data_IF_265038031865
#
_entry.id   IF_265038031865
#
_cell.length_a   1.000
_cell.length_b   1.000
_cell.length_c   1.000
_cell.angle_alpha   90.00
_cell.angle_beta   90.00
_cell.angle_gamma   90.00
#
_symmetry.space_group_name_H-M   'P 1'
#
loop_
_entity.id
_entity.type
_entity.pdbx_description
1 polymer ?
#
# COMPACT_ATOMS: atom_id res chain seq x y z
N UNK A 1 -27.35 12.76 -39.77
CA UNK A 1 -27.00 13.79 -38.89
C UNK A 1 -26.15 13.69 -37.95
N UNK A 2 -24.89 14.24 -38.44
CA UNK A 2 -24.03 14.35 -37.75
C UNK A 2 -24.07 15.46 -36.33
N UNK A 3 -24.99 15.17 -35.24
CA UNK A 3 -24.95 15.96 -34.33
C UNK A 3 -23.97 16.46 -33.59
N UNK A 4 -22.59 17.08 -33.47
CA UNK A 4 -21.99 17.81 -33.58
C UNK A 4 -22.31 18.77 -31.80
N UNK A 5 -22.07 18.19 -31.24
CA UNK A 5 -22.06 18.59 -29.54
C UNK A 5 -20.96 19.62 -28.86
N UNK A 6 -21.32 20.62 -29.05
CA UNK A 6 -20.12 22.22 -28.70
C UNK A 6 -19.33 21.64 -27.21
N UNK A 7 -17.57 21.88 -27.51
CA UNK A 7 -17.34 21.07 -26.35
C UNK A 7 -17.17 21.64 -24.97
N UNK A 8 -18.26 22.70 -25.13
CA UNK A 8 -18.08 23.37 -23.85
C UNK A 8 -19.43 22.31 -23.20
N UNK A 9 -20.42 21.79 -23.43
CA UNK A 9 -21.08 20.65 -23.17
C UNK A 9 -20.64 19.59 -22.58
N UNK A 10 -19.53 18.94 -23.02
CA UNK A 10 -18.73 17.89 -22.63
C UNK A 10 -18.08 18.30 -21.50
N UNK A 11 -17.24 19.55 -21.28
CA UNK A 11 -16.93 20.08 -20.12
C UNK A 11 -17.23 19.51 -19.05
N UNK A 12 -18.90 20.44 -19.31
CA UNK A 12 -19.48 20.92 -17.99
C UNK A 12 -20.10 19.55 -17.58
N UNK A 13 -20.52 18.58 -18.79
CA UNK A 13 -21.21 17.17 -18.23
C UNK A 13 -19.91 16.17 -17.64
N UNK A 14 -18.85 16.28 -18.05
CA UNK A 14 -17.72 15.51 -17.82
C UNK A 14 -17.27 16.06 -16.12
N UNK A 15 -16.92 17.31 -15.88
CA UNK A 15 -16.95 17.81 -14.72
C UNK A 15 -18.22 17.48 -13.88
N UNK A 16 -19.15 17.20 -14.05
CA UNK A 16 -20.52 17.16 -13.41
C UNK A 16 -20.40 15.38 -12.89
N UNK A 17 -19.72 14.95 -13.90
CA UNK A 17 -19.60 13.35 -13.69
C UNK A 17 -18.18 13.44 -12.42
N UNK A 18 -17.47 13.72 -12.62
CA UNK A 18 -16.15 13.75 -12.08
C UNK A 18 -15.89 13.90 -10.71
N UNK A 19 -16.88 15.38 -10.62
CA UNK A 19 -16.71 16.07 -9.22
C UNK A 19 -17.10 15.28 -8.35
N UNK A 20 -18.10 14.31 -8.09
CA UNK A 20 -18.28 13.61 -6.62
C UNK A 20 -17.80 11.69 -6.93
N UNK A 21 -17.38 11.80 -8.18
CA UNK A 21 -16.05 10.69 -8.17
C UNK A 21 -14.91 10.82 -7.22
N UNK A 22 -14.32 12.10 -7.86
CA UNK A 22 -13.06 12.19 -7.23
C UNK A 22 -13.45 12.38 -5.82
N UNK A 23 -14.81 13.46 -5.21
CA UNK A 23 -15.03 13.60 -3.82
C UNK A 23 -14.89 12.15 -3.51
N UNK A 24 -15.89 11.15 -3.50
CA UNK A 24 -15.44 10.22 -2.83
C UNK A 24 -14.22 9.13 -2.71
N UNK A 25 -13.63 9.31 -3.90
CA UNK A 25 -12.26 8.83 -3.88
C UNK A 25 -11.25 9.77 -2.71
N UNK A 26 -11.07 11.03 -2.47
CA UNK A 26 -10.60 11.33 -1.81
C UNK A 26 -10.86 11.22 -0.01
N UNK A 27 -12.30 11.22 -0.28
CA UNK A 27 -12.86 10.82 0.90
C UNK A 27 -12.86 9.63 1.52
N UNK A 28 -12.92 8.74 0.62
CA UNK A 28 -12.01 7.19 1.05
C UNK A 28 -10.40 7.02 1.71
N UNK A 29 -9.81 8.47 1.06
CA UNK A 29 -8.13 8.56 1.91
C UNK A 29 -8.02 8.94 2.67
N UNK A 30 -8.82 9.94 3.05
CA UNK A 30 -9.29 11.33 4.60
C UNK A 30 -9.78 10.04 5.26
N UNK A 31 -10.68 9.22 5.24
CA UNK A 31 -10.99 8.04 6.70
C UNK A 31 -9.92 7.03 6.34
N UNK A 32 -8.92 6.53 5.81
CA UNK A 32 -8.16 6.04 6.04
C UNK A 32 -7.05 6.75 6.53
N UNK A 33 -6.39 7.96 6.46
CA UNK A 33 -5.17 8.18 6.91
C UNK A 33 -5.59 9.73 8.21
N UNK A 34 -6.41 9.86 8.25
CA UNK A 34 -6.79 10.80 9.13
C UNK A 34 -6.80 10.61 10.35
N UNK A 35 -7.31 9.22 10.42
CA UNK A 35 -7.77 8.43 12.00
C UNK A 35 -6.46 8.37 12.36
N UNK A 36 -5.18 7.74 11.62
CA UNK A 36 -3.92 7.28 11.61
C UNK A 36 -3.13 8.25 12.02
N UNK A 37 -3.00 9.48 11.46
CA UNK A 37 -2.32 10.68 11.65
C UNK A 37 -2.64 11.17 13.38
N UNK A 38 -4.12 10.89 13.56
CA UNK A 38 -4.99 11.41 15.01
C UNK A 38 -4.13 11.10 16.01
N UNK A 39 -3.75 9.48 15.61
CA UNK A 39 -3.50 8.47 16.39
C UNK A 39 -1.99 8.62 16.63
N UNK A 40 -1.26 8.99 16.04
CA UNK A 40 0.35 9.31 15.68
C UNK A 40 0.23 10.74 16.77
N UNK A 41 -0.61 11.86 16.46
CA UNK A 41 -0.49 12.86 17.29
C UNK A 41 -0.67 12.98 18.73
N UNK A 42 -1.89 12.45 19.15
CA UNK A 42 -1.90 12.13 20.33
C UNK A 42 -1.00 11.21 20.74
N UNK A 43 -0.70 10.35 20.18
CA UNK A 43 0.77 9.45 21.06
C UNK A 43 1.85 10.04 21.28
N UNK A 44 2.17 11.25 20.36
CA UNK A 44 3.10 12.29 20.40
C UNK A 44 3.20 13.36 21.49
N UNK A 45 2.12 13.53 21.48
CA UNK A 45 1.21 14.78 22.39
C UNK A 45 1.75 14.10 24.09
N UNK A 46 0.62 12.93 24.42
CA UNK A 46 0.41 12.41 25.35
C UNK A 46 1.35 11.47 26.38
N UNK A 47 1.82 10.43 25.21
CA UNK A 47 2.75 9.70 25.38
C UNK A 47 4.17 10.21 25.36
N UNK A 48 4.44 10.60 24.41
CA UNK A 48 6.08 11.36 24.35
C UNK A 48 6.16 12.61 24.77
N UNK A 49 5.03 13.43 25.08
CA UNK A 49 5.15 14.90 25.99
C UNK A 49 5.80 15.34 24.98
N UNK A 50 5.86 15.40 23.94
CA UNK A 50 7.21 16.24 22.75
C UNK A 50 6.17 17.33 21.57
N UNK A 51 6.39 18.52 21.63
CA UNK A 51 6.22 19.39 20.82
C UNK A 51 5.72 19.29 19.52
N UNK A 52 4.87 19.26 18.67
CA UNK A 52 4.77 19.08 17.49
C UNK A 52 5.43 20.40 16.55
N UNK A 53 7.05 19.87 16.31
CA UNK A 53 7.38 20.78 15.49
C UNK A 53 7.07 20.91 14.08
N UNK A 54 7.15 22.08 13.52
CA UNK A 54 6.37 21.94 11.99
C UNK A 54 5.46 21.72 11.51
N UNK A 55 4.57 22.05 12.31
CA UNK A 55 3.04 21.40 12.16
C UNK A 55 2.43 21.74 11.16
N UNK A 56 2.87 22.91 10.26
CA UNK A 56 2.68 23.23 8.89
C UNK A 56 3.02 22.37 7.88
N UNK A 57 4.47 21.99 7.93
CA UNK A 57 5.27 21.18 7.33
C UNK A 57 4.04 19.98 7.41
N UNK A 58 4.33 19.24 8.25
CA UNK A 58 3.16 17.72 8.55
C UNK A 58 1.53 18.25 8.03
N UNK A 59 1.02 19.03 7.88
CA UNK A 59 -0.32 18.71 7.66
C UNK A 59 -0.16 19.14 6.24
N UNK A 60 0.75 20.20 5.30
CA UNK A 60 0.72 19.69 4.03
C UNK A 60 1.39 18.85 3.52
N UNK A 61 2.48 18.33 3.98
CA UNK A 61 2.69 16.59 3.51
C UNK A 61 1.43 15.71 4.18
N UNK A 62 0.50 15.83 4.82
CA UNK A 62 -0.78 14.79 4.72
C UNK A 62 -1.35 15.14 3.91
N UNK A 63 -1.46 16.45 3.55
CA UNK A 63 -2.48 16.76 2.26
C UNK A 63 -1.84 15.88 0.77
N UNK A 64 -0.29 16.04 0.83
CA UNK A 64 -0.41 15.55 -0.61
C UNK A 64 -0.23 13.97 -0.15
N UNK A 65 0.03 13.61 0.61
CA UNK A 65 0.25 12.29 0.96
C UNK A 65 -1.94 12.07 1.14
N UNK A 66 -2.60 12.07 0.85
CA UNK A 66 -4.05 11.70 0.66
C UNK A 66 -4.11 11.96 -0.54
N UNK A 67 -4.07 13.13 -1.31
CA UNK A 67 -4.09 13.18 -3.00
C UNK A 67 -3.56 12.53 -3.87
N UNK A 68 -1.62 12.06 -3.42
CA UNK A 68 -1.51 10.80 -3.66
C UNK A 68 -1.58 9.93 -3.50
N UNK A 69 -2.29 9.45 -2.45
CA UNK A 69 -2.72 8.05 -2.17
C UNK A 69 -4.04 7.88 -3.12
N UNK A 70 -4.99 8.81 -3.57
CA UNK A 70 -6.21 8.75 -4.01
C UNK A 70 -5.65 8.55 -5.62
N UNK A 71 -4.76 9.14 -5.80
CA UNK A 71 -4.12 9.25 -7.98
C UNK A 71 -3.98 7.96 -7.84
N UNK A 72 -2.57 7.11 -7.23
CA UNK A 72 -2.04 5.73 -7.23
C UNK A 72 -2.93 5.03 -6.67
N UNK A 73 -4.40 4.87 -6.34
CA UNK A 73 -5.11 3.58 -6.23
C UNK A 73 -6.31 4.21 -7.18
N UNK A 74 -6.34 5.08 -7.88
CA UNK A 74 -7.11 5.01 -8.71
C UNK A 74 -6.43 4.77 -10.32
N UNK A 75 -4.81 4.59 -10.59
CA UNK A 75 -3.77 3.77 -11.25
C UNK A 75 -4.76 2.48 -11.12
N UNK A 76 -4.52 2.31 -9.54
CA UNK A 76 -4.00 0.69 -9.28
C UNK A 76 -5.58 -0.28 -10.06
N UNK A 77 -6.75 0.68 -9.61
CA UNK A 77 -8.30 0.43 -10.04
C UNK A 77 -8.05 0.13 -11.81
N UNK A 78 -7.83 1.33 -12.61
CA UNK A 78 -7.96 1.16 -14.10
C UNK A 78 -7.03 -0.08 -14.62
N UNK A 79 -5.83 0.40 -14.13
CA UNK A 79 -4.69 -0.14 -14.80
C UNK A 79 -3.99 -1.27 -15.09
N UNK A 80 -4.19 -1.49 -12.73
CA UNK A 80 -3.48 -2.96 -12.49
C UNK A 80 -4.70 -4.19 -12.15
N UNK A 81 -6.08 -3.37 -11.69
CA UNK A 81 -7.24 -4.88 -11.58
C UNK A 81 -7.58 -5.48 -12.29
N UNK A 82 -8.12 -4.63 -13.30
CA UNK A 82 -8.39 -5.56 -14.63
C UNK A 82 -7.32 -6.65 -15.11
N UNK A 83 -5.98 -6.34 -15.67
CA UNK A 83 -5.24 -7.71 -15.50
C UNK A 83 -4.80 -8.45 -15.01
N UNK A 84 -5.01 -7.87 -13.43
CA UNK A 84 -4.99 -9.18 -12.07
C UNK A 84 -6.48 -10.36 -12.52
N UNK A 85 -7.44 -9.71 -12.61
CA UNK A 85 -8.42 -10.20 -12.70
C UNK A 85 -8.91 -11.13 -13.83
N UNK A 86 -8.05 -10.87 -14.66
CA UNK A 86 -7.83 -11.80 -16.19
C UNK A 86 -6.74 -12.83 -16.35
N UNK A 87 -5.72 -12.59 -15.15
CA UNK A 87 -5.17 -13.50 -15.02
C UNK A 87 -5.03 -14.77 -13.86
N UNK A 88 -5.77 -14.12 -12.70
CA UNK A 88 -6.29 -14.71 -11.76
C UNK A 88 -7.71 -15.49 -12.38
N UNK A 89 -8.44 -15.29 -13.38
CA UNK A 89 -9.73 -16.05 -13.78
C UNK A 89 -8.75 -17.20 -14.76
N UNK A 90 -8.15 -17.00 -15.49
CA UNK A 90 -7.40 -17.36 -16.70
C UNK A 90 -6.43 -18.52 -16.14
N UNK A 91 -5.60 -18.50 -15.21
CA UNK A 91 -3.97 -18.74 -14.80
C UNK A 91 -4.34 -19.87 -14.11
N UNK A 92 -5.29 -20.60 -13.12
CA UNK A 92 -5.81 -21.52 -12.31
C UNK A 92 -6.41 -22.33 -13.54
N UNK A 93 -6.69 -21.93 -14.33
CA UNK A 93 -7.47 -22.96 -15.84
C UNK A 93 -6.97 -23.58 -16.33
N UNK A 94 -5.92 -22.93 -16.64
CA UNK A 94 -4.85 -23.38 -17.67
C UNK A 94 -3.54 -23.85 -17.43
N UNK A 95 -3.39 -23.66 -16.11
CA UNK A 95 -1.77 -23.98 -15.66
C UNK A 95 -1.73 -25.14 -14.51
N UNK A 96 -0.85 -26.11 -14.10
CA UNK A 96 -0.44 -26.64 -13.05
C UNK A 96 -0.32 -25.71 -11.82
N UNK A 97 -1.00 -26.24 -10.42
CA UNK A 97 -0.92 -25.24 -9.16
C UNK A 97 0.67 -24.69 -8.87
N UNK A 98 1.46 -25.85 -9.26
CA UNK A 98 3.27 -25.35 -8.79
C UNK A 98 3.13 -24.18 -9.56
N UNK A 99 2.83 -24.19 -10.77
CA UNK A 99 2.92 -22.56 -11.73
C UNK A 99 2.57 -21.50 -11.16
N UNK A 100 1.08 -21.56 -10.82
CA UNK A 100 -0.08 -20.39 -10.61
C UNK A 100 0.92 -20.23 -8.61
N UNK A 101 1.35 -21.36 -8.11
CA UNK A 101 2.40 -21.11 -6.31
C UNK A 101 3.51 -20.00 -6.85
N UNK A 102 4.23 -20.66 -8.30
CA UNK A 102 5.27 -19.90 -8.31
C UNK A 102 5.14 -18.32 -8.88
N UNK A 103 4.27 -18.02 -9.80
CA UNK A 103 3.78 -16.51 -9.94
C UNK A 103 3.42 -15.56 -8.94
N UNK A 104 2.40 -16.63 -8.34
CA UNK A 104 1.47 -16.10 -6.93
C UNK A 104 2.91 -15.50 -5.96
N UNK A 105 3.65 -16.43 -5.79
CA UNK A 105 5.31 -15.71 -5.07
C UNK A 105 6.13 -14.57 -5.68
N UNK A 106 6.67 -14.73 -6.89
CA UNK A 106 6.94 -13.67 -7.93
C UNK A 106 6.06 -12.66 -7.69
N UNK A 107 4.73 -12.10 -7.64
CA UNK A 107 4.19 -11.21 -7.89
C UNK A 107 3.82 -10.42 -6.06
N UNK A 108 3.88 -11.64 -5.12
CA UNK A 108 3.92 -10.91 -4.21
C UNK A 108 5.52 -9.95 -3.30
N UNK A 109 6.88 -10.84 -4.29
CA UNK A 109 7.56 -10.41 -3.89
C UNK A 109 7.94 -9.03 -4.85
N UNK A 110 7.35 -9.10 -5.99
CA UNK A 110 7.50 -7.41 -7.18
C UNK A 110 6.18 -6.65 -6.70
N UNK A 111 5.33 -6.66 -5.76
CA UNK A 111 4.51 -5.92 -4.99
C UNK A 111 5.02 -5.17 -3.76
N UNK A 112 6.01 -6.10 -3.11
CA UNK A 112 6.45 -4.86 -2.23
C UNK A 112 7.41 -3.75 -2.60
N UNK A 113 8.25 -4.33 -4.09
CA UNK A 113 9.13 -3.37 -4.36
C UNK A 113 8.36 -2.12 -4.95
N UNK A 114 7.12 -1.94 -5.49
CA UNK A 114 5.93 -1.41 -5.72
C UNK A 114 5.86 -0.12 -4.64
N UNK A 115 5.92 -0.99 -3.21
CA UNK A 115 5.12 -0.39 -2.49
C UNK A 115 5.86 0.81 -2.16
N UNK A 116 4.47 1.96 -1.97
CA UNK A 116 4.95 3.40 -1.63
C UNK A 116 5.92 3.49 -0.23
N UNK A 117 5.66 2.94 0.24
CA UNK A 117 6.21 2.76 1.87
C UNK A 117 7.39 2.52 1.86
N UNK A 118 8.32 1.58 0.97
CA UNK A 118 9.76 1.04 0.89
C UNK A 118 10.05 2.45 0.59
N UNK A 119 9.26 3.74 -0.60
CA UNK A 119 9.92 4.45 -0.71
C UNK A 119 10.35 5.72 0.46
N UNK A 120 9.11 5.81 1.56
CA UNK A 120 8.89 6.52 2.34
C UNK A 120 10.21 5.93 3.53
N UNK A 121 10.55 4.75 3.47
CA UNK A 121 11.55 4.53 4.16
C UNK A 121 12.73 4.51 4.40
N UNK A 122 13.47 5.08 2.79
CA UNK A 122 14.92 5.48 2.36
C UNK A 122 14.46 6.56 3.21
N UNK A 123 13.92 7.76 2.64
CA UNK A 123 13.81 9.12 3.18
C UNK A 123 13.84 9.29 4.76
N UNK A 124 13.46 8.12 5.35
CA UNK A 124 13.24 8.42 6.92
C UNK A 124 14.22 7.84 7.66
N UNK A 125 15.15 6.69 6.75
CA UNK A 125 16.29 6.08 6.53
C UNK A 125 17.26 7.22 6.87
N UNK A 126 17.41 7.99 5.71
CA UNK A 126 18.22 9.13 5.77
C UNK A 126 18.48 10.21 6.83
N UNK A 127 17.73 10.22 7.58
CA UNK A 127 16.66 11.28 8.64
C UNK A 127 17.83 10.66 10.00
N UNK A 128 17.89 9.54 9.74
CA UNK A 128 18.15 8.90 11.46
C UNK A 128 20.04 9.51 11.77
N UNK A 129 20.31 9.81 13.02
CA UNK A 129 21.25 10.06 13.20
C UNK A 129 22.12 8.59 13.80
N UNK A 130 23.65 8.32 13.35
CA UNK A 130 24.21 6.90 13.28
C UNK A 130 24.27 6.68 14.89
N UNK A 131 24.56 7.64 15.42
CA UNK A 131 24.98 7.83 17.38
C UNK A 131 23.83 7.69 17.72
N UNK A 132 22.40 8.08 17.73
CA UNK A 132 21.24 7.68 18.60
C UNK A 132 20.57 6.56 18.30
N UNK A 133 20.48 5.84 16.74
CA UNK A 133 20.36 4.82 16.48
C UNK A 133 21.19 3.60 15.51
N UNK A 134 22.09 3.26 16.17
CA UNK A 134 23.29 2.57 14.92
C UNK A 134 22.70 1.51 14.30
N UNK A 135 21.96 0.73 14.78
CA UNK A 135 21.45 -0.74 14.41
C UNK A 135 20.33 -0.54 13.14
N UNK A 136 19.31 0.80 13.60
CA UNK A 136 18.08 1.47 12.58
C UNK A 136 18.73 2.30 11.28
N UNK A 137 19.93 2.66 11.60
CA UNK A 137 20.44 3.28 10.62
C UNK A 137 21.18 2.23 9.67
N UNK A 138 21.97 1.30 9.83
CA UNK A 138 22.58 0.08 9.49
C UNK A 138 21.15 -0.69 8.88
N UNK A 139 20.50 -1.41 9.35
CA UNK A 139 19.35 -2.07 8.36
C UNK A 139 18.85 -1.18 7.17
N UNK A 140 18.41 0.31 7.54
CA UNK A 140 17.58 1.11 6.50
C UNK A 140 19.02 1.88 5.71
N UNK A 141 20.15 1.73 5.63
CA UNK A 141 21.06 2.91 4.46
C UNK A 141 21.81 1.55 4.26
N UNK A 142 22.44 0.88 4.99
CA UNK A 142 23.65 0.21 4.27
C UNK A 142 23.01 -1.42 4.10
N UNK A 143 21.81 -1.69 4.40
CA UNK A 143 21.50 -3.29 4.02
C UNK A 143 19.78 -2.68 3.75
N UNK A 144 19.44 -1.75 3.68
CA UNK A 144 17.65 -1.70 2.97
C UNK A 144 17.69 -2.30 1.81
N UNK A 145 18.29 -2.84 0.79
CA UNK A 145 18.17 -3.64 -0.25
C UNK A 145 17.62 -5.15 0.61
N UNK A 146 18.69 -5.72 1.22
CA UNK A 146 18.25 -6.85 1.63
C UNK A 146 16.94 -6.90 2.96
N UNK A 147 16.40 -6.02 3.51
CA UNK A 147 15.92 -5.65 3.96
C UNK A 147 14.24 -5.73 3.29
N UNK A 148 14.39 -4.94 2.15
CA UNK A 148 13.05 -5.11 0.79
C UNK A 148 13.02 -6.29 0.38
N UNK A 149 14.16 -7.30 0.45
CA UNK A 149 13.99 -8.83 -0.31
C UNK A 149 13.43 -9.55 0.72
N UNK A 150 13.91 -9.58 1.86
CA UNK A 150 13.49 -10.02 3.13
C UNK A 150 11.92 -10.19 3.35
N UNK A 151 11.61 -8.60 3.21
CA UNK A 151 9.88 -7.94 3.72
C UNK A 151 9.38 -8.99 2.26
N UNK A 152 9.96 -8.78 1.04
CA UNK A 152 9.06 -9.36 -0.37
C UNK A 152 9.16 -10.54 -0.14
N UNK A 153 9.96 -11.38 0.64
CA UNK A 153 10.00 -13.12 0.26
C UNK A 153 8.68 -13.72 1.48
N UNK A 154 8.95 -12.91 2.59
CA UNK A 154 7.25 -12.95 3.14
C UNK A 154 6.53 -12.69 2.64
N UNK A 155 6.12 -12.13 2.12
CA UNK A 155 5.14 -11.18 1.34
C UNK A 155 4.78 -12.13 0.57
N UNK A 156 5.44 -13.15 -0.60
CA UNK A 156 5.35 -14.05 -1.50
C UNK A 156 5.15 -14.85 -0.76
N UNK A 157 6.00 -15.37 0.29
CA UNK A 157 5.13 -16.60 0.90
C UNK A 157 4.09 -16.57 2.14
N UNK A 158 3.53 -15.41 2.01
CA UNK A 158 2.56 -15.48 2.92
C UNK A 158 1.29 -15.49 1.55
N UNK A 159 1.10 -14.73 0.41
CA UNK A 159 0.38 -14.83 -0.83
C UNK A 159 0.59 -16.55 -1.11
N UNK A 160 1.31 -17.29 -1.35
CA UNK A 160 1.65 -18.78 -1.75
C UNK A 160 1.03 -19.54 -0.99
N UNK A 161 0.46 -19.01 0.55
CA UNK A 161 -0.10 -19.62 2.28
C UNK A 161 -1.20 -19.28 1.71
N UNK A 162 -1.74 -17.83 1.78
CA UNK A 162 -3.19 -17.74 1.65
C UNK A 162 -3.73 -18.76 0.37
N UNK A 163 -2.83 -18.68 -0.99
CA UNK A 163 -3.13 -19.68 -1.78
C UNK A 163 -3.69 -20.76 -1.73
N UNK A 164 -2.88 -21.12 -1.24
CA UNK A 164 -3.24 -22.65 -1.10
C UNK A 164 -4.11 -23.23 0.57
N UNK A 165 -4.00 -21.99 1.06
CA UNK A 165 -5.57 -22.40 2.35
C UNK A 165 -6.78 -22.01 1.35
N UNK A 166 -6.61 -21.22 0.79
CA UNK A 166 -8.19 -20.68 0.01
C UNK A 166 -8.77 -22.00 -0.80
N UNK A 167 -7.76 -22.90 -1.68
CA UNK A 167 -8.31 -23.85 -2.25
C UNK A 167 -8.19 -24.90 -1.66
N UNK A 168 -8.14 -24.83 -0.50
CA UNK A 168 -7.96 -26.12 0.62
C UNK A 168 -8.92 -25.93 1.67
N UNK A 169 -9.54 -24.69 1.45
CA UNK A 169 -10.57 -24.55 2.34
C UNK A 169 -10.14 -24.35 4.17
N UNK A 170 -8.91 -24.03 4.20
CA UNK A 170 -8.52 -23.99 5.47
C UNK A 170 -8.48 -22.68 6.51
N UNK A 171 -9.25 -23.03 7.65
CA UNK A 171 -9.54 -22.15 8.80
C UNK A 171 -8.08 -21.00 8.68
N UNK A 172 -8.60 -19.55 8.85
CA UNK A 172 -8.07 -18.61 9.23
C UNK A 172 -7.00 -18.64 10.32
N UNK A 173 -7.96 -18.74 11.79
CA UNK A 173 -7.22 -18.95 12.63
C UNK A 173 -5.64 -19.32 13.28
N UNK A 174 -5.59 -20.57 12.65
CA UNK A 174 -4.40 -21.35 13.30
C UNK A 174 -3.29 -20.97 12.76
N UNK A 175 -3.86 -20.07 11.08
CA UNK A 175 -2.34 -19.35 10.50
C UNK A 175 -1.73 -18.48 11.15
N UNK A 176 -3.12 -17.67 11.73
CA UNK A 176 -2.83 -16.04 12.50
C UNK A 176 -1.77 -16.87 13.79
N UNK A 177 -2.29 -17.32 14.56
CA UNK A 177 -1.78 -17.91 15.70
C UNK A 177 -0.21 -18.55 15.58
N UNK A 178 0.00 -19.16 14.28
CA UNK A 178 1.66 -19.69 13.58
C UNK A 178 2.63 -18.67 13.48
N UNK A 179 1.86 -17.55 12.79
CA UNK A 179 2.70 -16.51 12.36
C UNK A 179 2.73 -15.30 13.32
N UNK A 180 1.84 -15.36 14.22
CA UNK A 180 2.21 -13.93 15.46
C UNK A 180 3.01 -14.85 16.32
N UNK A 181 2.70 -15.74 16.75
CA UNK A 181 3.72 -16.18 17.62
C UNK A 181 5.54 -15.98 17.44
N UNK A 182 6.00 -16.25 16.56
CA UNK A 182 7.66 -15.90 16.19
C UNK A 182 7.34 -13.97 16.62
N UNK A 183 6.51 -13.07 16.47
CA UNK A 183 6.68 -11.60 16.93
C UNK A 183 6.58 -11.40 18.01
N UNK A 184 5.95 -12.38 19.17
CA UNK A 184 5.28 -12.08 20.40
C UNK A 184 6.61 -12.93 21.19
N UNK A 185 7.44 -13.36 21.03
CA UNK A 185 7.96 -14.11 21.50
C UNK A 185 9.77 -13.17 21.68
#
# INVERSE_FOLDING_TARGET
>A
LKVTIPPEVYRSKALSLLAPYTYIRVLEQVKAVVPLAAYLFLFQLLILRQPIASASTITLGLIAVIIGLAIFMEGLKVGLMPFGNIIGDTLPKKASMFVVLIIIAILGVGVTYAEPAIGALKAFGASINPQDAPYLFEILNNRRETLVVMVGAGVGLAAVIGTIRFVRGWSLKPLIYFALTPTIL
#
